data_IF_492405472696
#
_entry.id   IF_492405472696
#
_cell.length_a   1.000
_cell.length_b   1.000
_cell.length_c   1.000
_cell.angle_alpha   90.00
_cell.angle_beta   90.00
_cell.angle_gamma   90.00
#
_symmetry.space_group_name_H-M   'P 1'
#
loop_
_entity.id
_entity.type
_entity.pdbx_description
1 polymer ?
#
# COMPACT_ATOMS: atom_id res chain seq x y z
N UNK A 1 51.71 11.81 -10.16
CA UNK A 1 50.95 11.83 -8.72
C UNK A 1 49.70 13.03 -8.69
N UNK A 2 49.97 14.08 -9.12
CA UNK A 2 48.84 15.06 -9.08
C UNK A 2 47.74 15.16 -9.58
N UNK A 3 47.22 13.98 -10.62
CA UNK A 3 45.88 12.92 -10.63
C UNK A 3 45.83 12.49 -9.61
N UNK A 4 46.02 11.59 -8.99
CA UNK A 4 45.62 10.63 -7.53
C UNK A 4 45.23 11.64 -6.74
N UNK A 5 46.03 12.74 -6.91
CA UNK A 5 45.55 13.84 -5.53
C UNK A 5 44.44 14.12 -5.72
N UNK A 6 43.75 14.43 -7.18
CA UNK A 6 42.39 14.95 -7.38
C UNK A 6 41.47 13.87 -7.71
N UNK A 7 41.73 12.74 -7.95
CA UNK A 7 41.11 11.69 -8.29
C UNK A 7 40.33 11.05 -6.73
N UNK A 8 41.20 11.19 -5.47
CA UNK A 8 41.24 11.27 -4.32
C UNK A 8 40.15 12.02 -3.32
N UNK A 9 40.48 13.40 -3.72
CA UNK A 9 39.75 14.68 -3.40
C UNK A 9 38.65 14.73 -4.24
N UNK A 10 37.94 14.43 -5.04
CA UNK A 10 36.57 14.24 -5.81
C UNK A 10 35.65 12.30 -5.31
N UNK A 11 36.57 11.47 -4.55
CA UNK A 11 35.88 10.68 -4.05
C UNK A 11 35.27 11.49 -2.80
N UNK A 12 36.47 11.42 -2.06
CA UNK A 12 35.53 11.89 -0.69
C UNK A 12 34.94 13.24 -0.43
N UNK A 13 35.17 14.21 -1.92
CA UNK A 13 33.70 15.12 -2.13
C UNK A 13 32.08 14.04 -2.54
N UNK A 14 32.26 12.94 -3.25
CA UNK A 14 30.99 12.24 -3.53
C UNK A 14 30.91 11.40 -2.15
N UNK A 15 31.50 10.97 -1.29
CA UNK A 15 31.17 9.97 -0.04
C UNK A 15 30.82 11.39 0.43
N UNK A 16 31.05 12.53 1.02
CA UNK A 16 30.51 13.50 2.08
C UNK A 16 29.06 13.87 0.77
N UNK A 17 29.31 13.85 -0.19
CA UNK A 17 27.73 14.22 -0.75
C UNK A 17 26.67 12.73 -0.45
N UNK A 18 27.19 11.92 -0.84
CA UNK A 18 26.04 10.74 -0.68
C UNK A 18 25.88 10.51 1.05
N UNK A 19 26.66 11.00 1.75
CA UNK A 19 26.54 11.03 2.96
C UNK A 19 25.29 12.48 3.83
N UNK A 20 25.55 13.39 2.83
CA UNK A 20 24.24 14.90 3.02
C UNK A 20 23.13 13.87 2.73
N UNK A 21 23.20 12.75 1.52
CA UNK A 21 22.06 12.93 0.74
C UNK A 21 21.41 11.18 2.05
N UNK A 22 22.22 10.61 2.51
CA UNK A 22 22.09 10.00 3.51
C UNK A 22 20.92 10.19 4.45
N UNK A 23 21.48 11.05 5.56
CA UNK A 23 20.82 12.32 6.29
C UNK A 23 19.74 13.10 5.90
N UNK A 24 19.55 13.50 4.68
CA UNK A 24 17.97 14.43 4.40
C UNK A 24 17.00 12.74 3.94
N UNK A 25 17.66 11.52 3.85
CA UNK A 25 16.48 10.34 3.56
C UNK A 25 16.04 10.24 5.25
N UNK A 26 17.13 10.08 5.91
CA UNK A 26 17.05 9.56 7.30
C UNK A 26 15.75 10.73 7.72
N UNK A 27 15.95 11.79 7.66
CA UNK A 27 15.07 13.52 8.18
C UNK A 27 13.83 13.22 7.67
N UNK A 28 13.57 12.96 5.89
CA UNK A 28 12.13 12.21 5.64
C UNK A 28 11.62 11.28 6.15
N UNK A 29 12.32 10.23 6.58
CA UNK A 29 12.25 9.09 7.12
C UNK A 29 11.19 8.99 8.46
N UNK A 30 12.13 9.68 9.49
CA UNK A 30 11.64 9.92 10.70
C UNK A 30 10.38 10.59 10.91
N UNK A 31 10.16 11.56 9.64
CA UNK A 31 8.57 12.46 9.35
C UNK A 31 7.91 11.05 9.26
N UNK A 32 8.27 10.01 8.19
CA UNK A 32 7.13 8.94 7.64
C UNK A 32 7.00 8.26 8.84
N UNK A 33 7.68 7.78 9.65
CA UNK A 33 7.99 6.77 11.09
C UNK A 33 6.87 7.34 12.29
N UNK A 34 6.36 8.84 12.06
CA UNK A 34 5.95 9.65 13.09
C UNK A 34 3.89 9.85 12.45
N UNK A 35 4.30 9.23 11.00
CA UNK A 35 2.36 9.37 10.59
C UNK A 35 2.12 8.11 10.37
N UNK A 36 2.61 6.95 10.70
CA UNK A 36 2.01 5.84 10.96
C UNK A 36 1.34 5.68 9.55
N UNK A 37 1.42 5.48 8.63
CA UNK A 37 0.93 5.40 7.45
C UNK A 37 1.04 4.24 6.90
N UNK A 38 -0.29 3.19 6.48
CA UNK A 38 0.25 2.21 5.51
C UNK A 38 0.97 2.18 4.15
N UNK A 39 2.16 1.52 3.70
CA UNK A 39 3.24 2.12 3.31
C UNK A 39 3.50 0.78 2.39
N UNK A 40 3.17 1.48 0.88
CA UNK A 40 3.19 0.10 -0.63
C UNK A 40 4.33 0.95 -1.11
N UNK A 41 5.08 -0.84 -1.75
CA UNK A 41 5.92 -0.33 -2.43
C UNK A 41 6.23 -1.22 -3.69
N UNK A 42 6.19 -0.96 -5.12
CA UNK A 42 6.04 -0.97 -6.07
C UNK A 42 7.25 -1.97 -7.00
N UNK A 43 7.87 -3.02 -6.85
CA UNK A 43 8.86 -3.96 -7.29
C UNK A 43 8.19 -4.44 -8.58
N UNK A 44 9.34 -5.13 -9.39
CA UNK A 44 9.30 -5.68 -10.86
C UNK A 44 10.26 -4.94 -11.81
N UNK A 45 10.27 -5.93 -12.37
CA UNK A 45 11.31 -5.55 -13.48
C UNK A 45 10.87 -4.05 -14.40
N UNK A 46 12.14 -3.62 -15.08
CA UNK A 46 12.68 -2.14 -15.90
C UNK A 46 11.14 -2.27 -16.71
N UNK A 47 10.81 -1.57 -17.37
CA UNK A 47 9.34 -1.39 -18.37
C UNK A 47 8.44 -2.39 -17.91
N UNK A 48 7.87 -3.03 -16.64
CA UNK A 48 7.18 -3.83 -16.37
C UNK A 48 5.60 -2.62 -16.00
N UNK A 49 5.71 -1.15 -16.31
CA UNK A 49 4.42 -0.19 -15.62
C UNK A 49 4.81 0.53 -14.68
N UNK A 50 5.81 -0.38 -13.79
CA UNK A 50 5.41 0.55 -12.25
C UNK A 50 4.93 1.92 -12.04
N UNK A 51 5.78 2.93 -12.84
CA UNK A 51 5.61 4.15 -12.43
C UNK A 51 4.21 4.79 -13.58
N UNK A 52 3.84 4.32 -14.52
CA UNK A 52 2.59 4.09 -15.10
C UNK A 52 1.20 3.64 -14.48
N UNK A 53 1.32 2.46 -13.62
CA UNK A 53 0.83 2.02 -12.36
C UNK A 53 0.60 3.15 -11.20
N UNK A 54 1.91 3.87 -10.66
CA UNK A 54 2.09 5.07 -9.62
C UNK A 54 1.23 5.96 -10.12
N UNK A 55 1.69 6.80 -11.32
CA UNK A 55 1.26 7.68 -12.05
C UNK A 55 -0.81 7.59 -12.23
N UNK A 56 -1.27 6.27 -12.83
CA UNK A 56 -2.51 5.87 -12.50
C UNK A 56 -3.77 6.02 -11.60
N UNK A 57 -2.71 5.28 -10.51
CA UNK A 57 -3.06 5.09 -8.71
C UNK A 57 -3.06 5.94 -8.20
N UNK A 58 -2.15 7.39 -8.80
CA UNK A 58 -2.05 8.83 -7.86
C UNK A 58 -2.84 10.16 -8.88
N UNK A 59 -3.37 9.79 -9.50
CA UNK A 59 -4.09 10.65 -10.50
C UNK A 59 -2.94 11.98 -11.18
N UNK A 60 -1.75 11.33 -10.93
CA UNK A 60 -0.29 12.81 -11.77
C UNK A 60 0.02 12.28 -12.12
N UNK A 61 0.56 13.67 -13.06
CA UNK A 61 1.20 13.47 -14.14
C UNK A 61 2.62 13.43 -14.12
N UNK A 62 3.49 12.06 -13.55
CA UNK A 62 4.67 11.90 -13.95
C UNK A 62 4.95 11.80 -15.64
N UNK A 63 5.88 12.42 -15.79
CA UNK A 63 6.29 11.74 -17.36
C UNK A 63 6.66 10.66 -17.26
N UNK A 64 6.11 9.33 -18.07
CA UNK A 64 6.15 8.10 -18.45
C UNK A 64 7.31 8.18 -19.39
N UNK A 65 8.49 8.10 -19.35
CA UNK A 65 9.58 7.84 -20.95
C UNK A 65 10.23 6.40 -20.82
N UNK A 66 10.06 5.77 -22.07
CA UNK A 66 10.17 4.44 -22.52
C UNK A 66 11.81 4.42 -22.59
N UNK A 67 12.48 4.36 -21.51
CA UNK A 67 13.94 4.05 -20.91
C UNK A 67 14.42 3.10 -20.17
N UNK A 68 15.35 2.57 -20.18
CA UNK A 68 15.58 1.71 -18.88
C UNK A 68 16.11 3.32 -17.56
N UNK A 69 15.98 2.64 -16.28
CA UNK A 69 16.26 3.39 -15.60
C UNK A 69 15.46 4.84 -15.63
N UNK A 70 14.02 4.61 -15.97
CA UNK A 70 12.96 5.36 -16.12
C UNK A 70 12.92 6.29 -14.24
N UNK A 71 12.99 5.43 -13.36
CA UNK A 71 13.10 5.69 -12.03
C UNK A 71 14.33 5.22 -11.29
N UNK A 72 15.35 6.35 -11.32
CA UNK A 72 15.97 5.82 -10.18
C UNK A 72 16.34 6.48 -8.80
N UNK A 73 16.22 7.65 -8.61
CA UNK A 73 15.38 7.86 -7.59
C UNK A 73 13.74 7.50 -6.83
N UNK A 74 13.50 6.61 -5.89
CA UNK A 74 12.61 6.48 -5.23
C UNK A 74 11.24 7.59 -5.40
N UNK A 75 10.47 7.22 -5.76
CA UNK A 75 9.54 8.48 -5.86
C UNK A 75 8.31 8.32 -4.97
N UNK A 76 7.85 8.67 -3.22
CA UNK A 76 6.67 8.23 -2.71
C UNK A 76 5.38 9.63 -3.11
N UNK A 77 4.43 8.60 -2.76
CA UNK A 77 3.32 9.40 -3.25
C UNK A 77 1.79 9.16 -2.03
N UNK A 78 0.87 10.14 -1.86
CA UNK A 78 0.15 9.60 -1.47
C UNK A 78 -0.77 9.60 -2.19
N UNK A 79 -1.56 7.94 -1.96
CA UNK A 79 -2.75 8.08 -2.50
C UNK A 79 -4.19 7.57 -1.74
N UNK A 80 -5.19 7.56 -1.88
CA UNK A 80 -6.71 8.00 -1.35
C UNK A 80 -7.51 6.69 -2.06
N UNK A 81 -7.51 5.77 -2.02
CA UNK A 81 -8.16 4.74 -1.73
C UNK A 81 -9.83 5.16 -1.24
N UNK A 82 -10.54 4.85 -2.29
CA UNK A 82 -11.63 5.24 -1.19
C UNK A 82 -12.33 4.48 0.08
N UNK A 83 -12.86 4.88 0.82
CA UNK A 83 -13.12 4.55 1.92
C UNK A 83 -11.85 3.70 2.92
N UNK A 84 -11.07 4.49 2.99
CA UNK A 84 -9.16 3.94 3.31
C UNK A 84 -8.76 5.31 3.91
N UNK A 85 -7.72 4.94 4.39
CA UNK A 85 -6.93 6.15 5.09
C UNK A 85 -5.99 6.33 3.93
N UNK A 86 -5.78 7.22 4.52
CA UNK A 86 -4.05 7.83 3.35
C UNK A 86 -3.11 7.10 3.26
N UNK A 87 -2.73 6.38 2.06
CA UNK A 87 -2.03 5.17 1.70
C UNK A 87 -0.81 5.82 1.47
N UNK A 88 0.95 5.37 1.50
CA UNK A 88 1.84 6.00 0.87
C UNK A 88 1.86 4.84 0.12
N UNK A 89 2.51 5.41 -1.41
CA UNK A 89 2.81 3.97 -2.42
C UNK A 89 4.23 5.06 -2.97
N UNK A 90 5.19 4.13 -2.90
CA UNK A 90 6.75 4.50 -3.36
C UNK A 90 6.57 3.29 -4.82
N UNK A 91 7.71 4.06 -5.79
CA UNK A 91 8.03 3.85 -7.19
C UNK A 91 9.68 3.27 -6.45
N UNK A 92 9.66 2.09 -6.59
CA UNK A 92 10.92 1.55 -6.47
C UNK A 92 12.15 1.55 -7.91
N UNK A 93 13.45 1.09 -7.78
CA UNK A 93 14.49 1.13 -8.80
C UNK A 93 13.73 0.02 -9.56
N UNK A 94 13.45 -0.44 -10.72
CA UNK A 94 13.51 -1.54 -11.42
C UNK A 94 14.34 -2.35 -11.52
N UNK A 95 13.83 -3.64 -11.20
CA UNK A 95 14.67 -4.51 -11.41
C UNK A 95 15.39 -5.16 -12.57
N UNK A 96 16.30 -5.60 -13.26
CA UNK A 96 16.98 -5.47 -14.37
C UNK A 96 17.44 -7.07 -14.30
N UNK A 97 17.13 -7.59 -15.68
CA UNK A 97 17.49 -9.08 -16.17
C UNK A 97 19.04 -9.13 -15.76
N UNK A 98 19.58 -10.64 -14.55
CA UNK A 98 20.03 -10.99 -14.59
C UNK A 98 20.94 -9.94 -13.72
N UNK A 99 20.16 -9.26 -12.39
CA UNK A 99 21.39 -8.03 -11.40
C UNK A 99 22.62 -8.88 -11.14
N UNK A 100 23.67 -8.44 -11.36
CA UNK A 100 24.90 -9.08 -10.77
C UNK A 100 24.65 -8.79 -9.09
N UNK A 101 25.65 -9.71 -8.90
CA UNK A 101 25.35 -9.71 -7.81
C UNK A 101 26.22 -8.60 -6.81
N UNK A 102 27.89 -7.85 -7.74
CA UNK A 102 27.99 -6.68 -7.42
C UNK A 102 26.87 -5.08 -7.33
N UNK A 103 26.09 -5.38 -8.34
CA UNK A 103 24.98 -4.22 -7.97
C UNK A 103 23.89 -4.88 -7.41
N UNK A 104 23.74 -5.49 -6.87
CA UNK A 104 22.45 -5.94 -5.98
C UNK A 104 23.35 -5.06 -4.26
N UNK A 105 24.53 -5.36 -3.85
CA UNK A 105 24.98 -4.11 -3.13
C UNK A 105 25.32 -2.48 -3.30
N UNK A 106 25.26 -2.01 -4.58
CA UNK A 106 24.83 -0.93 -4.98
C UNK A 106 23.77 -0.41 -4.92
N UNK A 107 22.65 -1.15 -5.33
CA UNK A 107 21.17 -0.77 -5.15
C UNK A 107 20.71 -1.48 -3.64
N UNK A 108 21.51 -1.98 -2.56
CA UNK A 108 21.45 -2.61 -1.19
C UNK A 108 20.03 -0.99 -0.76
N UNK A 109 21.14 0.06 -0.48
CA UNK A 109 20.59 1.02 0.08
C UNK A 109 19.05 1.86 -0.29
N UNK A 110 19.00 1.28 -2.10
CA UNK A 110 17.54 1.46 -2.55
C UNK A 110 16.52 0.44 -2.35
N UNK A 111 16.96 -0.42 -1.96
CA UNK A 111 15.83 -1.68 -2.12
C UNK A 111 15.92 -2.01 -0.35
N UNK A 112 16.57 -1.23 0.61
CA UNK A 112 16.39 -0.97 1.78
C UNK A 112 14.83 -0.57 2.02
N UNK A 113 14.38 -0.32 0.92
CA UNK A 113 13.08 0.74 0.86
C UNK A 113 11.74 -0.46 0.72
N UNK A 114 11.97 -1.47 0.67
CA UNK A 114 10.97 -2.72 -0.14
C UNK A 114 11.13 -3.09 1.58
N UNK A 115 11.82 -3.18 2.56
CA UNK A 115 12.16 -3.54 3.88
C UNK A 115 11.14 -2.70 4.55
N UNK A 116 10.54 -1.73 4.32
CA UNK A 116 10.11 -1.03 5.12
C UNK A 116 8.28 -0.95 4.49
N UNK A 117 8.16 -1.25 3.27
CA UNK A 117 7.05 -1.51 2.87
C UNK A 117 6.20 -2.42 3.83
N UNK A 118 4.71 -2.06 4.16
CA UNK A 118 3.64 -2.83 4.31
C UNK A 118 3.40 -3.87 3.72
N UNK A 119 3.47 -3.44 2.19
CA UNK A 119 2.61 -4.24 1.40
C UNK A 119 3.83 -4.18 0.28
N UNK A 120 4.40 -5.68 -0.75
CA UNK A 120 4.74 -5.48 -2.13
C UNK A 120 3.69 -5.25 -3.31
N UNK A 121 3.91 -4.51 -3.98
CA UNK A 121 3.33 -4.45 -5.34
C UNK A 121 4.00 -5.37 -6.58
N UNK A 122 4.11 -6.32 -6.93
CA UNK A 122 4.78 -7.03 -7.97
C UNK A 122 4.44 -6.89 -9.00
N UNK A 123 4.32 -5.52 -10.15
CA UNK A 123 4.29 -5.55 -11.17
C UNK A 123 4.93 -6.89 -12.31
N UNK A 124 4.15 -6.91 -13.47
CA UNK A 124 4.96 -7.96 -14.08
C UNK A 124 4.10 -7.60 -15.30
N UNK A 125 5.01 -7.53 -16.43
CA UNK A 125 5.15 -7.44 -18.12
C UNK A 125 3.85 -8.56 -18.15
N UNK A 126 2.89 -9.10 -18.64
CA UNK A 126 2.38 -10.17 -19.21
C UNK A 126 2.93 -10.44 -20.52
N UNK A 127 2.98 -9.33 -20.97
CA UNK A 127 3.47 -9.08 -22.72
C UNK A 127 4.69 -10.00 -23.10
N UNK A 128 5.54 -10.00 -22.04
CA UNK A 128 6.83 -10.83 -22.88
C UNK A 128 6.52 -12.23 -21.99
N UNK A 129 7.67 -12.58 -22.89
CA UNK A 129 7.61 -14.13 -22.81
C UNK A 129 8.25 -15.15 -22.29
N UNK A 130 9.14 -13.74 -21.48
CA UNK A 130 9.83 -14.55 -20.09
C UNK A 130 9.54 -13.90 -18.46
N UNK A 131 8.07 -13.58 -18.60
CA UNK A 131 8.24 -12.83 -17.38
C UNK A 131 7.79 -14.08 -15.88
N UNK A 132 7.66 -15.52 -16.23
CA UNK A 132 7.97 -16.17 -15.17
C UNK A 132 9.31 -16.08 -14.62
N UNK A 133 10.39 -16.23 -15.80
CA UNK A 133 11.75 -15.83 -15.06
C UNK A 133 12.01 -14.49 -14.29
N UNK A 134 10.88 -13.57 -14.67
CA UNK A 134 11.06 -12.31 -14.61
C UNK A 134 10.85 -12.33 -12.64
N UNK A 135 9.45 -12.84 -12.77
CA UNK A 135 9.14 -13.42 -11.86
C UNK A 135 9.95 -14.40 -10.48
N UNK A 136 10.47 -15.31 -11.05
CA UNK A 136 11.24 -16.12 -10.01
C UNK A 136 12.83 -15.18 -9.77
N UNK A 137 13.22 -14.36 -10.54
CA UNK A 137 14.37 -13.73 -10.20
C UNK A 137 14.13 -12.35 -9.45
N UNK A 138 12.93 -11.94 -9.04
CA UNK A 138 12.80 -10.55 -8.26
C UNK A 138 12.55 -11.35 -6.78
N UNK A 139 11.47 -12.91 -6.98
CA UNK A 139 11.42 -13.83 -5.66
C UNK A 139 13.17 -14.59 -5.02
N UNK A 140 13.67 -14.44 -5.93
CA UNK A 140 14.94 -14.62 -5.02
C UNK A 140 15.70 -13.23 -4.49
N UNK A 141 15.42 -12.15 -5.07
CA UNK A 141 16.21 -11.34 -4.67
C UNK A 141 15.31 -10.53 -3.53
N UNK A 142 14.32 -11.04 -3.36
CA UNK A 142 12.91 -10.63 -1.92
C UNK A 142 13.88 -11.89 -1.24
N UNK A 143 14.49 -12.88 -1.54
CA UNK A 143 14.69 -13.90 -0.43
C UNK A 143 15.80 -13.25 0.55
N UNK A 144 17.15 -13.09 -0.75
CA UNK A 144 18.31 -12.61 -0.31
C UNK A 144 17.94 -11.08 0.52
N UNK A 145 17.04 -10.42 0.47
CA UNK A 145 16.86 -9.27 1.37
C UNK A 145 16.04 -9.69 2.46
N UNK A 146 15.28 -10.72 2.45
CA UNK A 146 14.52 -11.63 3.48
C UNK A 146 13.51 -10.72 4.29
N UNK A 147 12.60 -10.42 2.75
CA UNK A 147 11.47 -9.62 3.10
C UNK A 147 10.25 -10.27 2.31
N UNK A 148 10.36 -11.70 2.30
CA UNK A 148 9.25 -12.72 1.52
C UNK A 148 8.31 -13.31 2.81
N UNK A 149 8.51 -12.43 3.96
CA UNK A 149 7.43 -12.52 5.03
C UNK A 149 6.19 -11.30 5.41
N UNK A 150 6.73 -10.42 4.17
CA UNK A 150 5.83 -9.49 3.47
C UNK A 150 4.26 -9.79 3.25
N UNK A 151 3.45 -9.57 2.76
CA UNK A 151 2.18 -9.44 1.96
C UNK A 151 3.18 -8.93 0.54
N UNK A 152 2.78 -9.94 -0.54
CA UNK A 152 2.77 -9.86 -1.98
C UNK A 152 1.83 -9.51 -2.72
N UNK A 153 1.16 -8.59 -3.40
CA UNK A 153 0.07 -9.01 -4.55
C UNK A 153 0.88 -8.62 -6.37
N UNK A 154 0.63 -9.91 -6.37
CA UNK A 154 1.09 -9.94 -7.96
C UNK A 154 0.22 -9.21 -8.95
N UNK A 155 0.99 -7.92 -9.35
CA UNK A 155 -0.32 -6.95 -10.66
C UNK A 155 0.06 -7.67 -12.12
N UNK A 156 -0.35 -8.44 -12.66
CA UNK A 156 -0.13 -9.05 -14.10
C UNK A 156 -0.53 -7.73 -15.37
N UNK A 157 0.29 -6.48 -15.62
CA UNK A 157 -0.11 -5.59 -16.34
C UNK A 157 0.42 -5.69 -17.56
N UNK A 158 0.07 -4.87 -18.68
CA UNK A 158 -0.32 -5.14 -20.02
C UNK A 158 -1.27 -6.13 -20.12
N UNK A 159 -2.08 -6.19 -20.08
CA UNK A 159 -3.22 -7.72 -20.37
C UNK A 159 -3.73 -7.05 -22.06
N UNK A 160 -3.82 -5.63 -22.27
CA UNK A 160 -4.46 -5.17 -23.52
C UNK A 160 -3.37 -5.73 -24.67
N UNK A 161 -2.28 -6.36 -23.92
CA UNK A 161 -1.02 -7.06 -25.09
C UNK A 161 -1.31 -8.35 -25.72
N UNK A 162 -2.37 -8.92 -24.66
CA UNK A 162 -2.67 -10.63 -24.47
C UNK A 162 -3.64 -10.49 -25.45
N UNK A 163 -4.17 -12.15 -26.24
CA UNK A 163 -5.26 -12.98 -27.02
C UNK A 163 -6.25 -13.20 -25.43
N UNK A 164 -7.68 -12.69 -25.79
CA UNK A 164 -8.63 -13.45 -25.19
C UNK A 164 -8.43 -14.93 -24.04
N UNK A 165 -8.12 -15.89 -25.05
CA UNK A 165 -7.22 -16.82 -24.35
C UNK A 165 -6.27 -17.16 -23.49
N UNK A 166 -5.25 -16.72 -24.16
CA UNK A 166 -3.94 -16.29 -23.60
C UNK A 166 -4.45 -15.79 -21.80
N UNK A 167 -5.45 -14.69 -21.98
CA UNK A 167 -5.36 -13.98 -20.91
C UNK A 167 -6.41 -15.14 -20.21
N UNK A 168 -7.43 -15.59 -20.41
CA UNK A 168 -8.21 -16.95 -19.93
C UNK A 168 -7.02 -17.86 -18.77
N UNK A 169 -6.39 -18.20 -19.43
CA UNK A 169 -5.38 -19.12 -19.19
C UNK A 169 -3.96 -18.97 -18.24
N UNK A 170 -4.01 -17.67 -18.35
CA UNK A 170 -2.90 -17.00 -17.14
C UNK A 170 -4.13 -16.46 -16.11
N UNK A 171 -5.24 -16.27 -15.89
CA UNK A 171 -6.34 -15.96 -15.09
C UNK A 171 -6.44 -17.38 -14.24
N UNK A 172 -6.52 -18.55 -14.97
CA UNK A 172 -6.91 -20.14 -14.09
C UNK A 172 -5.80 -20.37 -13.73
N UNK A 173 -4.57 -20.27 -14.12
CA UNK A 173 -3.05 -20.40 -13.49
C UNK A 173 -2.84 -19.77 -12.39
N UNK A 174 -3.05 -18.00 -12.04
CA UNK A 174 -2.62 -17.54 -11.44
C UNK A 174 -3.72 -16.28 -10.46
N UNK A 175 -4.43 -17.10 -9.94
CA UNK A 175 -6.03 -17.01 -9.35
C UNK A 175 -5.97 -15.88 -8.41
N UNK A 176 -4.80 -16.16 -7.85
CA UNK A 176 -4.43 -14.69 -6.83
C UNK A 176 -3.88 -13.43 -7.37
N UNK A 177 -3.65 -13.60 -8.50
CA UNK A 177 -2.91 -12.49 -9.34
C UNK A 177 -3.60 -11.47 -9.43
N UNK A 178 -3.68 -9.83 -9.45
CA UNK A 178 -4.52 -9.05 -10.21
C UNK A 178 -4.13 -8.69 -11.54
N UNK A 179 -5.06 -8.70 -12.52
CA UNK A 179 -4.71 -8.35 -13.70
C UNK A 179 -5.22 -6.88 -14.40
N UNK A 180 -4.09 -5.73 -14.75
CA UNK A 180 -4.12 -4.76 -15.18
C UNK A 180 -3.66 -4.75 -16.35
N UNK A 181 -4.75 -3.23 -17.06
CA UNK A 181 -3.73 -2.62 -18.27
C UNK A 181 -3.41 -0.95 -17.47
N UNK A 182 -2.62 -0.77 -17.30
CA UNK A 182 -2.44 0.74 -16.14
C UNK A 182 -2.81 2.15 -17.89
N UNK A 183 -2.45 1.81 -18.74
CA UNK A 183 -2.11 2.19 -19.62
C UNK A 183 -3.88 2.56 -20.41
N UNK A 184 -4.59 1.68 -20.55
CA UNK A 184 -6.22 1.63 -20.42
C UNK A 184 -6.98 1.99 -19.13
N UNK A 185 -6.67 1.89 -18.15
CA UNK A 185 -7.05 1.65 -16.57
C UNK A 185 -8.17 0.92 -16.74
N UNK A 186 -7.59 -0.44 -16.86
CA UNK A 186 -8.56 -1.64 -16.64
C UNK A 186 -7.85 -2.49 -15.38
N UNK A 187 -8.67 -2.92 -14.47
CA UNK A 187 -8.12 -3.88 -13.54
C UNK A 187 -8.02 -3.28 -12.33
N UNK A 188 -7.96 -1.58 -12.11
CA UNK A 188 -7.43 -1.07 -11.01
C UNK A 188 -8.69 -1.16 -9.82
N UNK A 189 -9.42 -1.42 -9.92
CA UNK A 189 -10.74 -1.96 -9.15
C UNK A 189 -10.22 -3.10 -8.21
N UNK A 190 -10.17 -4.37 -8.84
CA UNK A 190 -9.95 -5.26 -8.41
C UNK A 190 -8.79 -5.20 -7.55
N UNK A 191 -7.40 -4.12 -8.23
CA UNK A 191 -6.24 -3.79 -7.57
C UNK A 191 -6.52 -2.77 -6.46
N UNK A 192 -7.39 -2.15 -6.10
CA UNK A 192 -7.88 -1.30 -4.89
C UNK A 192 -8.50 -2.24 -4.02
N UNK A 193 -9.13 -3.41 -4.30
CA UNK A 193 -10.01 -4.20 -3.72
C UNK A 193 -9.07 -4.98 -3.19
N UNK A 194 -8.02 -5.50 -3.89
CA UNK A 194 -7.05 -7.08 -3.47
C UNK A 194 -5.63 -6.01 -2.10
N UNK A 195 -5.86 -4.49 -2.33
CA UNK A 195 -5.05 -3.53 -1.46
C UNK A 195 -5.64 -3.82 0.04
N UNK A 196 -7.33 -3.18 -0.27
CA UNK A 196 -7.66 -3.12 0.88
C UNK A 196 -7.84 -4.19 1.98
N UNK A 197 -7.92 -5.88 1.06
CA UNK A 197 -7.90 -7.25 2.02
C UNK A 197 -6.88 -7.10 2.04
N UNK A 198 -5.87 -6.91 2.41
CA UNK A 198 -4.18 -6.33 2.83
C UNK A 198 -4.49 -6.36 3.88
N UNK A 199 -4.73 -4.49 3.59
CA UNK A 199 -4.89 -3.95 4.76
C UNK A 199 -5.67 -3.90 6.07
N UNK A 200 -6.98 -4.93 5.98
CA UNK A 200 -8.21 -4.89 6.74
C UNK A 200 -7.22 -6.39 7.52
N UNK A 201 -6.81 -7.08 6.95
CA UNK A 201 -5.74 -8.27 7.64
C UNK A 201 -4.79 -7.89 8.49
N UNK A 202 -4.14 -6.84 8.37
CA UNK A 202 -3.06 -5.99 9.53
C UNK A 202 -3.61 -4.87 10.19
N UNK A 203 -4.90 -5.01 10.04
CA UNK A 203 -5.58 -4.13 11.04
C UNK A 203 -6.55 -4.90 12.76
N UNK A 204 -6.57 -4.46 13.84
CA UNK A 204 -6.82 -4.96 15.04
C UNK A 204 -7.71 -4.07 15.42
N UNK A 205 -9.07 -4.86 15.52
CA UNK A 205 -9.94 -4.05 16.21
C UNK A 205 -10.15 -3.46 17.93
N UNK A 206 -9.80 -2.54 18.16
CA UNK A 206 -9.42 -1.68 19.24
C UNK A 206 -10.58 -0.93 19.52
N UNK A 207 -10.90 -0.89 20.82
CA UNK A 207 -11.53 -0.08 22.15
C UNK A 207 -10.71 0.82 22.37
N UNK A 208 -10.79 1.66 22.95
CA UNK A 208 -9.94 2.91 22.94
C UNK A 208 -10.83 4.17 23.89
N UNK A 209 -10.20 4.52 25.32
CA UNK A 209 -10.97 5.45 26.20
C UNK A 209 -10.06 6.70 26.08
N UNK A 210 -10.22 7.60 25.67
CA UNK A 210 -9.21 8.71 25.46
C UNK A 210 -9.77 10.00 26.05
N UNK A 211 -9.05 10.80 26.89
CA UNK A 211 -9.32 12.27 27.20
C UNK A 211 -9.39 12.76 26.56
N UNK A 212 -10.04 14.33 26.91
CA UNK A 212 -10.08 15.24 25.68
C UNK A 212 -9.19 16.12 26.21
N UNK A 213 -8.26 16.29 26.93
CA UNK A 213 -6.92 16.81 27.05
C UNK A 213 -5.89 16.13 25.85
N UNK A 214 -6.36 14.96 25.19
CA UNK A 214 -5.30 14.49 24.08
C UNK A 214 -6.18 14.53 23.14
N UNK A 215 -6.50 15.74 22.57
CA UNK A 215 -7.05 16.13 21.15
C UNK A 215 -6.16 16.15 19.91
N UNK A 216 -4.95 15.96 20.18
CA UNK A 216 -3.95 15.95 19.02
C UNK A 216 -4.38 14.12 18.46
N UNK A 217 -4.34 13.29 19.59
CA UNK A 217 -4.32 11.79 19.29
C UNK A 217 -5.60 11.45 19.00
N UNK A 218 -6.94 12.23 19.08
CA UNK A 218 -8.37 12.39 18.90
C UNK A 218 -8.05 12.03 17.84
N UNK A 219 -7.75 13.79 17.12
CA UNK A 219 -7.91 14.04 15.61
C UNK A 219 -7.31 13.71 14.78
N UNK A 220 -5.70 12.69 15.21
CA UNK A 220 -5.26 11.70 14.70
C UNK A 220 -6.09 10.44 14.10
N UNK A 221 -6.61 9.85 15.26
CA UNK A 221 -7.82 8.46 15.23
C UNK A 221 -9.00 8.73 13.74
N UNK A 222 -9.36 10.27 14.28
CA UNK A 222 -10.52 10.53 13.18
C UNK A 222 -10.22 10.62 12.14
N UNK A 223 -8.99 11.18 11.66
CA UNK A 223 -8.10 11.25 10.48
C UNK A 223 -7.26 9.79 9.53
N UNK A 224 -7.11 9.15 10.49
CA UNK A 224 -5.99 7.78 9.91
C UNK A 224 -6.93 6.48 10.55
N UNK A 225 -7.88 6.69 11.09
CA UNK A 225 -8.29 5.08 11.52
C UNK A 225 -10.27 5.18 11.02
N UNK A 226 -10.37 3.73 10.52
CA UNK A 226 -11.88 3.64 10.26
C UNK A 226 -12.29 3.43 11.81
N UNK A 227 -13.49 4.88 12.06
CA UNK A 227 -13.86 4.41 13.45
C UNK A 227 -15.50 3.55 12.90
N UNK A 228 -15.77 2.50 14.07
CA UNK A 228 -16.50 1.72 13.97
C UNK A 228 -18.08 2.10 14.71
N UNK A 229 -17.38 2.63 16.11
CA UNK A 229 -18.21 3.29 16.71
C UNK A 229 -17.93 4.46 17.59
N UNK A 230 -18.56 4.97 18.02
CA UNK A 230 -18.01 6.24 19.00
C UNK A 230 -19.44 6.74 20.50
N UNK A 231 -18.77 6.63 21.26
CA UNK A 231 -19.61 7.41 22.32
C UNK A 231 -19.05 8.39 23.42
N UNK A 232 -19.44 9.63 23.38
CA UNK A 232 -18.85 10.85 24.14
C UNK A 232 -19.33 10.29 25.70
N UNK A 233 -18.11 10.53 26.27
CA UNK A 233 -18.43 10.69 27.62
C UNK A 233 -18.01 12.11 28.23
N UNK A 234 -18.61 12.82 29.77
CA UNK A 234 -17.93 13.61 30.39
C UNK A 234 -16.74 13.98 30.41
N UNK A 235 -16.05 13.34 30.44
CA UNK A 235 -14.37 13.74 30.37
C UNK A 235 -13.54 13.14 29.25
N UNK A 236 -14.48 12.48 28.15
CA UNK A 236 -12.98 11.42 27.31
C UNK A 236 -14.20 11.18 26.41
N UNK A 237 -13.75 10.40 25.21
CA UNK A 237 -14.50 9.68 24.19
C UNK A 237 -14.03 8.22 24.16
N UNK A 238 -15.44 7.52 23.90
CA UNK A 238 -14.89 5.63 23.67
C UNK A 238 -15.09 6.02 22.05
N UNK A 239 -14.36 5.04 21.77
CA UNK A 239 -13.57 4.81 19.97
C UNK A 239 -13.70 3.58 19.84
N UNK A 240 -14.51 2.63 19.07
CA UNK A 240 -14.09 1.25 18.27
C UNK A 240 -13.39 1.91 17.01
N UNK A 241 -12.33 1.36 16.66
CA UNK A 241 -11.77 1.57 15.53
C UNK A 241 -10.74 0.75 15.06
N UNK A 242 -10.53 0.30 13.69
CA UNK A 242 -9.41 -0.33 12.92
C UNK A 242 -8.19 0.30 13.10
N UNK A 243 -7.05 -0.27 13.91
CA UNK A 243 -5.97 0.26 14.07
C UNK A 243 -4.64 -0.47 13.67
N UNK A 244 -3.61 -0.25 12.51
CA UNK A 244 -3.32 -0.86 12.02
C UNK A 244 -2.16 -1.07 13.42
N UNK A 245 -1.23 -1.95 13.35
CA UNK A 245 -0.48 -2.98 14.15
C UNK A 245 0.31 -1.82 14.93
N UNK A 246 1.40 -0.93 13.94
CA UNK A 246 2.40 -0.11 14.56
C UNK A 246 1.10 1.04 15.11
N UNK A 247 0.15 1.71 15.05
CA UNK A 247 -0.44 2.41 15.43
C UNK A 247 -1.24 2.29 16.82
N UNK A 248 -1.66 0.85 17.06
CA UNK A 248 -1.96 0.37 17.87
C UNK A 248 -1.49 0.04 19.04
N UNK A 249 0.15 0.11 18.94
CA UNK A 249 1.36 0.23 20.08
C UNK A 249 0.73 1.97 20.67
N UNK A 250 0.87 2.47 20.01
CA UNK A 250 0.96 3.73 20.59
C UNK A 250 -0.74 4.17 21.27
N UNK A 251 -1.48 3.14 21.38
CA UNK A 251 -2.55 3.15 21.99
C UNK A 251 -3.31 2.53 22.98
N UNK A 252 -1.64 1.60 23.79
CA UNK A 252 -1.60 0.72 24.65
C UNK A 252 -1.87 1.36 26.05
N UNK A 253 -2.17 2.58 26.18
CA UNK A 253 -2.22 3.17 27.20
C UNK A 253 -3.37 3.62 27.69
N UNK A 254 -4.31 4.10 26.12
CA UNK A 254 -5.99 4.08 26.44
C UNK A 254 -6.74 2.46 25.70
N UNK A 255 -6.05 1.38 25.44
CA UNK A 255 -7.15 0.84 25.56
C UNK A 255 -8.18 0.03 26.54
N UNK A 256 -8.91 0.27 26.58
CA UNK A 256 -10.65 0.06 26.96
C UNK A 256 -11.30 -1.41 27.16
N UNK A 257 -10.69 -2.09 27.43
CA UNK A 257 -10.73 -3.72 27.95
C UNK A 257 -12.26 -3.74 28.40
N UNK A 258 -13.19 -2.83 29.50
CA UNK A 258 -14.39 -2.95 29.64
C UNK A 258 -15.38 -2.94 29.11
N UNK A 259 -15.41 -2.54 27.64
CA UNK A 259 -16.18 -2.06 27.06
C UNK A 259 -17.12 -3.10 26.51
N UNK A 260 -18.19 -3.46 27.01
CA UNK A 260 -18.76 -4.65 26.55
C UNK A 260 -19.57 -3.59 25.87
N UNK A 261 -19.68 -4.29 24.00
CA UNK A 261 -20.66 -3.91 23.33
C UNK A 261 -22.29 -4.55 23.68
N UNK A 262 -23.30 -3.61 24.17
CA UNK A 262 -24.34 -4.13 23.94
C UNK A 262 -25.04 -4.85 22.84
N UNK A 263 -26.21 -6.01 22.93
CA UNK A 263 -26.69 -6.24 22.25
C UNK A 263 -26.70 -5.95 21.02
N UNK A 264 -27.73 -4.88 20.93
CA UNK A 264 -28.62 -4.00 19.88
C UNK A 264 -27.50 -3.84 19.64
N UNK A 265 -25.92 -3.13 19.48
CA UNK A 265 -25.35 -2.84 18.64
C UNK A 265 -24.46 -4.15 18.02
N UNK A 266 -24.33 -5.46 18.53
CA UNK A 266 -23.88 -6.36 17.80
C UNK A 266 -24.97 -6.96 16.40
N UNK A 267 -26.28 -6.27 16.63
CA UNK A 267 -26.79 -6.70 15.38
C UNK A 267 -26.59 -5.42 14.01
N UNK A 268 -26.42 -4.42 14.89
CA UNK A 268 -25.94 -3.29 13.41
C UNK A 268 -24.71 -3.65 13.21
N UNK A 269 -23.91 -4.65 13.53
CA UNK A 269 -22.41 -4.85 13.43
C UNK A 269 -22.45 -5.82 12.58
N UNK A 270 -23.44 -7.03 12.86
CA UNK A 270 -23.21 -8.60 12.16
C UNK A 270 -24.06 -7.44 10.57
N UNK A 271 -24.77 -6.46 10.38
CA UNK A 271 -25.50 -6.45 9.65
C UNK A 271 -24.66 -5.45 8.97
N UNK A 272 -23.50 -4.53 9.27
CA UNK A 272 -22.33 -4.19 8.44
C UNK A 272 -21.96 -5.17 7.79
N UNK A 273 -21.15 -6.01 8.86
CA UNK A 273 -20.56 -7.31 8.05
C UNK A 273 -21.41 -8.08 6.85
N UNK A 274 -22.89 -8.66 7.16
CA UNK A 274 -23.61 -8.95 6.27
C UNK A 274 -23.79 -8.40 5.04
N UNK A 275 -23.50 -6.51 5.18
CA UNK A 275 -24.34 -5.89 4.10
C UNK A 275 -22.66 -5.75 2.44
N UNK A 276 -21.77 -6.71 3.36
CA UNK A 276 -20.74 -6.94 2.26
C UNK A 276 -20.98 -8.45 1.39
N UNK A 277 -22.04 -9.20 2.04
CA UNK A 277 -22.47 -10.19 0.96
C UNK A 277 -24.07 -10.61 0.51
N UNK A 278 -24.53 -9.05 1.06
CA UNK A 278 -25.94 -9.02 0.45
C UNK A 278 -25.81 -8.08 -1.01
N UNK A 279 -24.89 -7.71 -1.26
CA UNK A 279 -24.75 -7.16 -2.78
C UNK A 279 -25.19 -7.97 -4.17
N UNK A 280 -25.01 -9.32 -3.69
CA UNK A 280 -25.09 -10.29 -4.79
C UNK A 280 -26.10 -11.46 -5.08
N UNK A 281 -27.64 -10.85 -3.75
CA UNK A 281 -28.90 -11.10 -3.55
C UNK A 281 -29.95 -10.57 -4.08
N UNK A 282 -30.10 -9.13 -4.14
CA UNK A 282 -31.05 -8.39 -4.41
C UNK A 282 -31.28 -7.59 -6.05
N UNK A 283 -30.76 -8.89 -6.97
CA UNK A 283 -31.47 -8.76 -8.20
C UNK A 283 -32.80 -9.47 -8.58
N UNK A 284 -32.58 -10.23 -8.05
CA UNK A 284 -33.92 -11.33 -8.38
C UNK A 284 -35.28 -11.36 -7.49
N UNK A 285 -35.49 -10.91 -6.30
CA UNK A 285 -37.33 -10.59 -6.25
C UNK A 285 -37.33 -9.39 -5.62
N UNK A 286 -38.47 -8.57 -6.50
CA UNK A 286 -38.72 -7.35 -6.43
C UNK A 286 -39.70 -7.60 -5.32
N UNK A 287 -39.86 -6.42 -4.31
CA UNK A 287 -40.51 -5.85 -3.97
C UNK A 287 -40.15 -4.30 -3.21
N UNK A 288 -41.58 -3.95 -3.89
CA UNK A 288 -41.73 -1.90 -3.33
C UNK A 288 -41.36 -1.37 -2.11
N UNK A 289 -40.57 -0.45 -2.27
CA UNK A 289 -40.51 0.52 -0.77
C UNK A 289 -41.75 0.88 -0.10
N UNK A 290 -42.08 1.12 1.10
CA UNK A 290 -42.94 1.78 1.45
C UNK A 290 -42.12 3.85 2.09
N UNK A 291 -42.62 4.34 1.65
CA UNK A 291 -42.17 6.39 1.92
C UNK A 291 -42.49 5.94 3.43
N UNK A 292 -41.19 6.83 3.93
CA UNK A 292 -41.66 7.46 5.31
C UNK A 292 -41.78 9.19 5.20
N UNK A 293 -43.31 9.29 5.65
CA UNK A 293 -43.55 10.82 5.46
C UNK A 293 -43.28 11.18 6.08
N UNK A 294 -42.59 12.44 6.31
CA UNK A 294 -42.12 13.78 7.16
C UNK A 294 -43.65 14.24 8.08
N UNK A 295 -43.27 14.15 9.76
CA UNK A 295 -44.05 14.61 10.43
C UNK A 295 -43.66 15.27 11.40
N UNK A 296 -43.46 16.94 11.42
CA UNK A 296 -43.37 18.05 12.07
C UNK A 296 -44.11 17.58 13.78
N UNK A 297 -43.31 18.06 14.70
CA UNK A 297 -44.33 18.05 15.87
C UNK A 297 -43.36 18.89 16.77
#
# INVERSE_FOLDING_TARGET
EVDRRKIRRRINQLEERIKQISVQREIQRKKREENNLFLISLIGYTNSGKSTILNTLTKSKVLVKDMLFSTLDSTTRKIKIPEMDEILITDTVGFIEKLPHQLVAAFKSTLEEVKKADLLLMVVDVSNKNFENHIKSVMKVLKELEVLNKSIIVVFNKIDKLSIDNLKALKLKYRNAVFTSATKKIGLEDLYEKIRKVIDKNCLRVTVKIPYTENRLISSIFKNCKILYKKYLEDSVVLLINANIKFYNHLSAYIYRDFIIERSYKKSLKMAEAGNEFKSEIKEKGASAPLLKSRTG
#
